data_IF_177070736979
#
_entry.id   IF_177070736979
#
_cell.length_a   1.000
_cell.length_b   1.000
_cell.length_c   1.000
_cell.angle_alpha   90.00
_cell.angle_beta   90.00
_cell.angle_gamma   90.00
#
_symmetry.space_group_name_H-M   'P 1'
#
loop_
_entity.id
_entity.type
_entity.pdbx_description
1 polymer ?
#
# COMPACT_ATOMS: atom_id res chain seq x y z
N UNK A 1 10.16 21.67 13.78
CA UNK A 1 9.47 21.79 12.46
C UNK A 1 8.51 22.68 12.01
N UNK A 2 8.48 23.37 10.99
CA UNK A 2 7.58 24.08 10.42
C UNK A 2 5.85 23.72 10.59
N UNK A 3 5.00 24.50 11.28
CA UNK A 3 3.69 23.50 11.59
C UNK A 3 2.71 24.19 10.84
N UNK A 4 1.96 23.78 10.20
CA UNK A 4 0.78 24.16 9.30
C UNK A 4 -0.72 24.01 10.17
N UNK A 5 -0.94 25.44 10.24
CA UNK A 5 -2.47 25.13 10.81
C UNK A 5 -3.28 25.16 9.37
N UNK A 6 -4.30 23.92 9.92
CA UNK A 6 -5.57 23.74 8.92
C UNK A 6 -6.84 24.52 9.33
N UNK A 7 -7.15 25.63 8.48
CA UNK A 7 -8.42 25.68 8.80
C UNK A 7 -9.83 24.27 8.26
N UNK A 8 -9.81 24.37 9.31
CA UNK A 8 -11.74 23.19 9.35
C UNK A 8 -12.58 23.53 8.24
N UNK A 9 -12.77 25.20 7.98
CA UNK A 9 -14.24 25.75 6.88
C UNK A 9 -13.08 26.80 6.21
N UNK A 10 -12.98 26.34 4.48
CA UNK A 10 -12.63 26.58 3.70
C UNK A 10 -11.40 26.23 2.86
N UNK A 11 -10.06 27.38 2.78
CA UNK A 11 -9.26 26.67 1.65
C UNK A 11 -7.47 26.82 2.99
N UNK A 12 -7.02 26.17 2.92
CA UNK A 12 -5.98 26.29 3.28
C UNK A 12 -4.69 26.52 2.25
N UNK A 13 -3.68 26.68 1.70
CA UNK A 13 -3.07 27.22 0.92
C UNK A 13 -1.98 26.24 1.47
N UNK A 14 -1.23 25.64 0.47
CA UNK A 14 0.36 24.38 0.69
C UNK A 14 1.15 25.33 0.42
N UNK A 15 2.49 25.33 0.89
CA UNK A 15 3.60 25.77 0.37
C UNK A 15 3.59 25.42 -1.65
N UNK A 16 4.40 25.81 -2.02
CA UNK A 16 4.90 25.34 -3.02
C UNK A 16 6.05 23.94 -2.39
N UNK A 17 5.89 23.00 -3.45
CA UNK A 17 6.89 21.95 -3.44
C UNK A 17 6.19 20.83 -1.99
N UNK A 18 5.10 20.94 -1.61
CA UNK A 18 4.04 20.15 -0.70
C UNK A 18 3.04 19.23 -1.51
N UNK A 19 2.49 18.34 -0.90
CA UNK A 19 1.61 17.45 -1.43
C UNK A 19 0.42 17.59 -0.46
N UNK A 20 -1.06 16.94 -0.73
CA UNK A 20 -1.79 17.12 0.81
C UNK A 20 -2.71 15.59 0.20
N UNK A 21 -2.87 14.77 1.05
CA UNK A 21 -3.61 13.77 0.67
C UNK A 21 -4.81 13.45 1.95
N UNK A 22 -6.13 13.37 1.27
CA UNK A 22 -7.13 12.92 2.44
C UNK A 22 -6.71 11.00 2.51
N UNK A 23 -6.41 10.97 3.70
CA UNK A 23 -6.21 9.21 4.27
C UNK A 23 -7.47 8.86 4.83
N UNK A 24 -7.81 7.47 4.45
CA UNK A 24 -9.16 7.08 4.84
C UNK A 24 -8.33 6.14 5.43
N UNK A 25 -8.38 5.72 6.63
CA UNK A 25 -8.37 4.39 7.58
C UNK A 25 -9.43 3.57 7.39
N UNK A 26 -9.37 2.01 6.64
CA UNK A 26 -10.49 1.49 7.31
C UNK A 26 -10.20 0.10 8.10
N UNK A 27 -11.08 -0.77 8.37
CA UNK A 27 -10.92 -1.79 9.52
C UNK A 27 -11.97 -3.22 9.16
N UNK A 28 -11.79 -3.87 9.53
CA UNK A 28 -12.36 -5.43 9.19
C UNK A 28 -12.22 -5.93 11.37
N UNK A 29 -12.87 -5.95 11.77
CA UNK A 29 -13.19 -6.39 13.04
C UNK A 29 -13.44 -7.81 13.56
N UNK A 30 -13.94 -8.62 12.44
CA UNK A 30 -14.38 -9.82 12.54
C UNK A 30 -13.41 -10.57 10.78
N UNK A 31 -13.29 -11.89 10.45
CA UNK A 31 -12.94 -12.42 9.57
C UNK A 31 -14.18 -12.27 8.64
N UNK A 32 -14.18 -11.43 6.97
CA UNK A 32 -15.55 -12.08 6.63
C UNK A 32 -15.96 -12.94 5.73
N UNK A 33 -16.92 -12.97 5.27
CA UNK A 33 -16.90 -14.04 4.40
C UNK A 33 -16.78 -13.75 2.72
N UNK A 34 -15.22 -14.42 2.34
CA UNK A 34 -14.79 -14.19 1.31
C UNK A 34 -15.24 -14.39 -0.28
N UNK A 35 -15.57 -13.88 -1.67
CA UNK A 35 -15.91 -14.34 -2.69
C UNK A 35 -15.08 -15.21 -3.17
N UNK A 36 -14.68 -16.51 -3.63
CA UNK A 36 -13.81 -17.69 -3.72
C UNK A 36 -13.65 -16.94 -5.52
N UNK A 37 -12.39 -16.70 -5.97
CA UNK A 37 -11.92 -16.81 -7.23
C UNK A 37 -10.78 -17.64 -7.17
N UNK A 38 -10.58 -18.57 -8.22
CA UNK A 38 -9.77 -19.63 -9.01
C UNK A 38 -8.89 -18.40 -9.76
N UNK A 39 -7.55 -18.75 -9.32
CA UNK A 39 -6.74 -18.51 -10.12
C UNK A 39 -5.26 -19.28 -10.09
N UNK A 40 -5.51 -20.52 -11.04
CA UNK A 40 -4.74 -21.78 -10.55
C UNK A 40 -3.17 -21.09 -11.13
N UNK A 41 -3.16 -20.04 -12.10
CA UNK A 41 -2.15 -19.60 -12.57
C UNK A 41 -1.22 -18.44 -11.69
N UNK A 42 -1.78 -18.18 -10.32
CA UNK A 42 -1.12 -17.24 -9.61
C UNK A 42 -0.52 -18.06 -7.94
N UNK A 43 0.83 -18.15 -7.77
CA UNK A 43 0.98 -18.62 -6.20
C UNK A 43 1.45 -16.97 -5.29
N UNK A 44 1.32 -17.14 -4.51
CA UNK A 44 1.86 -16.38 -3.05
C UNK A 44 3.05 -16.74 -2.72
N UNK A 45 4.19 -15.87 -3.37
CA UNK A 45 5.64 -16.53 -2.19
C UNK A 45 5.84 -16.07 -1.40
N UNK A 46 6.40 -16.13 0.01
CA UNK A 46 6.69 -15.56 0.82
C UNK A 46 7.86 -15.02 0.83
N UNK A 47 8.67 -14.09 0.74
CA UNK A 47 9.96 -13.28 0.73
C UNK A 47 10.36 -13.30 2.15
N UNK A 48 11.68 -14.49 2.07
CA UNK A 48 11.94 -14.18 3.82
C UNK A 48 13.37 -13.52 3.99
N UNK A 49 14.06 -13.32 2.56
CA UNK A 49 15.34 -12.57 2.19
C UNK A 49 14.79 -12.04 0.80
N UNK A 50 14.63 -10.50 1.30
CA UNK A 50 14.19 -9.60 0.27
C UNK A 50 15.45 -9.05 -0.72
N UNK A 51 15.82 -9.33 -1.67
CA UNK A 51 16.84 -8.28 -2.34
C UNK A 51 15.93 -6.91 -2.13
N UNK A 52 16.64 -5.56 -2.22
CA UNK A 52 16.43 -4.70 -2.51
C UNK A 52 16.22 -4.01 -4.01
N UNK A 53 16.51 -4.64 -4.58
CA UNK A 53 16.61 -3.56 -6.13
C UNK A 53 15.56 -4.84 -6.77
N UNK A 54 15.05 -6.26 -6.38
CA UNK A 54 14.18 -6.80 -6.98
C UNK A 54 13.13 -5.96 -6.27
N UNK A 55 13.13 -5.80 -5.20
CA UNK A 55 11.98 -5.15 -4.12
C UNK A 55 11.58 -3.52 -4.45
N UNK A 56 12.16 -2.99 -4.54
CA UNK A 56 12.24 -1.33 -5.49
C UNK A 56 11.75 -1.48 -7.15
N UNK A 57 12.10 -2.64 -7.77
CA UNK A 57 11.66 -2.58 -9.11
C UNK A 57 10.46 -3.25 -9.17
N UNK A 58 9.45 -3.60 -8.44
CA UNK A 58 8.24 -4.45 -8.19
C UNK A 58 7.65 -3.12 -7.28
N UNK A 59 8.06 -2.41 -6.42
CA UNK A 59 7.35 -1.28 -5.97
C UNK A 59 7.35 -0.27 -6.66
N UNK A 60 8.25 0.08 -7.69
CA UNK A 60 7.81 1.17 -8.44
C UNK A 60 7.19 0.68 -9.72
N UNK A 61 7.27 -0.20 -10.25
CA UNK A 61 5.67 -0.86 -11.28
C UNK A 61 4.51 -0.53 -10.62
N UNK A 62 4.45 -1.05 -9.34
CA UNK A 62 2.96 -1.02 -8.46
C UNK A 62 2.25 0.59 -8.55
N UNK A 63 3.62 1.22 -7.67
CA UNK A 63 3.42 2.31 -6.95
C UNK A 63 3.96 3.49 -7.61
N UNK A 64 4.81 4.27 -8.56
CA UNK A 64 5.04 4.86 -9.21
C UNK A 64 4.15 5.67 -9.73
N UNK A 65 2.54 5.35 -10.98
CA UNK A 65 1.28 6.01 -10.88
C UNK A 65 0.85 6.76 -9.71
N UNK A 66 1.10 5.74 -8.51
CA UNK A 66 0.40 6.39 -7.30
C UNK A 66 1.26 6.93 -6.03
N UNK A 67 2.12 7.64 -6.26
CA UNK A 67 3.39 8.23 -5.93
C UNK A 67 3.48 7.28 -4.27
N UNK A 68 3.93 5.93 -4.50
CA UNK A 68 4.73 5.13 -3.29
C UNK A 68 5.65 5.18 -3.48
N UNK A 69 6.36 6.27 -2.28
CA UNK A 69 7.77 6.84 -1.74
C UNK A 69 8.27 6.47 -0.69
N UNK A 70 7.23 5.36 0.27
CA UNK A 70 7.51 5.25 1.66
C UNK A 70 8.95 4.00 1.38
N UNK A 71 8.92 3.66 0.83
CA UNK A 71 9.87 2.53 0.79
C UNK A 71 11.30 2.71 -0.03
N UNK A 72 11.09 3.95 -1.34
CA UNK A 72 12.01 4.26 -1.95
C UNK A 72 12.87 5.12 -1.64
N UNK A 73 12.91 6.16 -0.34
CA UNK A 73 13.75 7.25 0.51
C UNK A 73 14.76 6.10 1.37
N UNK A 74 14.62 4.68 1.72
CA UNK A 74 15.23 4.21 2.53
C UNK A 74 16.72 3.90 1.93
N UNK A 75 17.83 4.09 2.16
CA UNK A 75 18.97 3.08 2.25
C UNK A 75 18.73 1.38 2.01
N UNK A 76 19.72 0.07 1.44
CA UNK A 76 19.69 -0.81 1.27
C UNK A 76 19.80 -1.70 2.57
N UNK A 77 20.27 -1.26 3.64
CA UNK A 77 20.35 -2.15 4.73
C UNK A 77 19.05 -1.43 5.75
N UNK A 78 18.55 -0.66 5.70
CA UNK A 78 17.49 0.62 6.27
C UNK A 78 16.50 -0.39 5.80
N UNK A 79 16.42 -0.97 4.23
CA UNK A 79 15.28 -1.53 3.70
C UNK A 79 15.00 -3.14 3.93
N UNK A 80 15.94 -3.52 4.26
CA UNK A 80 16.11 -4.83 4.04
C UNK A 80 15.85 -4.87 5.59
N UNK A 81 16.27 -4.23 6.58
CA UNK A 81 16.20 -4.43 8.07
C UNK A 81 14.27 -4.05 8.36
N UNK A 82 13.63 -2.97 7.09
CA UNK A 82 12.13 -2.83 7.58
C UNK A 82 11.33 -3.95 6.85
N UNK A 83 12.11 -4.59 6.14
CA UNK A 83 11.47 -5.70 5.35
C UNK A 83 11.20 -7.42 6.14
N UNK A 84 12.43 -7.09 7.25
CA UNK A 84 12.64 -8.32 7.89
C UNK A 84 12.15 -8.44 9.40
N UNK A 85 11.97 -7.19 9.57
CA UNK A 85 11.69 -7.02 11.11
C UNK A 85 10.34 -7.85 11.70
N UNK A 86 10.57 -8.25 12.83
CA UNK A 86 9.72 -9.02 13.67
C UNK A 86 8.21 -8.63 13.23
N UNK A 87 7.99 -9.48 12.89
CA UNK A 87 5.77 -9.84 12.74
C UNK A 87 5.77 -8.88 11.11
N UNK A 88 7.20 -8.45 10.66
CA UNK A 88 6.59 -7.78 8.69
C UNK A 88 6.65 -9.14 8.43
N UNK A 89 5.71 -9.63 7.15
CA UNK A 89 5.60 -10.23 6.37
C UNK A 89 5.38 -9.58 4.96
N UNK A 90 6.48 -9.99 3.90
CA UNK A 90 6.26 -10.10 2.43
C UNK A 90 6.28 -11.22 1.45
N UNK A 91 5.04 -10.50 0.77
CA UNK A 91 5.01 -11.38 -0.46
C UNK A 91 4.79 -11.42 -1.58
N UNK A 92 5.38 -11.93 -2.66
CA UNK A 92 5.00 -11.74 -4.12
C UNK A 92 3.92 -12.41 -4.61
N UNK A 93 3.03 -11.83 -5.62
CA UNK A 93 2.09 -12.75 -5.75
C UNK A 93 3.22 -13.12 -7.46
N UNK A 94 3.06 -14.17 -7.89
CA UNK A 94 3.55 -15.02 -9.05
C UNK A 94 2.99 -15.35 -9.62
N UNK A 95 3.05 -15.44 -11.23
CA UNK A 95 2.79 -16.10 -12.38
C UNK A 95 3.42 -17.15 -12.58
N UNK A 96 2.38 -18.20 -13.47
CA UNK A 96 3.24 -19.24 -13.64
C UNK A 96 4.44 -19.43 -14.60
N UNK A 97 4.64 -18.18 -14.69
CA UNK A 97 6.57 -18.10 -15.97
C UNK A 97 7.31 -17.67 -14.71
N UNK A 98 6.65 -17.33 -13.41
CA UNK A 98 7.51 -16.79 -12.17
C UNK A 98 7.64 -15.63 -11.57
N UNK A 99 7.32 -14.35 -12.58
CA UNK A 99 7.43 -13.05 -12.81
C UNK A 99 6.35 -12.76 -11.68
N UNK A 100 7.01 -11.44 -10.94
CA UNK A 100 5.93 -10.64 -9.82
C UNK A 100 4.83 -9.98 -10.51
N UNK A 101 4.10 -10.23 -10.18
CA UNK A 101 2.83 -9.82 -10.89
C UNK A 101 2.06 -8.94 -9.78
N UNK A 102 2.73 -9.13 -8.25
CA UNK A 102 2.27 -8.05 -7.04
C UNK A 102 2.85 -8.22 -5.90
N UNK A 103 2.54 -7.48 -4.94
CA UNK A 103 2.78 -7.08 -3.20
C UNK A 103 2.21 -7.40 -2.81
N UNK A 104 2.43 -8.18 -1.60
CA UNK A 104 1.40 -7.73 -0.68
C UNK A 104 2.63 -7.67 0.97
N UNK A 105 2.37 -6.99 1.33
CA UNK A 105 3.01 -6.29 2.81
C UNK A 105 1.85 -6.60 4.22
N UNK A 106 2.37 -7.50 4.90
CA UNK A 106 1.41 -7.27 6.07
C UNK A 106 2.41 -7.20 7.04
N UNK A 107 2.19 -6.09 8.44
CA UNK A 107 2.60 -5.89 9.53
C UNK A 107 1.88 -6.28 10.86
N UNK A 108 2.60 -7.31 11.88
CA UNK A 108 2.08 -8.25 12.37
C UNK A 108 2.62 -8.29 13.68
N UNK A 109 3.38 -6.91 13.56
CA UNK A 109 3.97 -6.03 14.82
C UNK A 109 3.54 -5.90 16.07
N UNK A 110 1.98 -5.62 16.05
CA UNK A 110 1.26 -5.43 17.32
C UNK A 110 0.23 -6.83 17.33
N UNK A 111 0.18 -7.32 17.93
CA UNK A 111 -0.24 -8.93 18.34
C UNK A 111 -2.01 -8.75 17.89
N UNK A 112 -2.67 -8.06 18.85
CA UNK A 112 -4.03 -7.65 18.29
C UNK A 112 -4.48 -7.28 16.79
N UNK A 113 -4.04 -6.43 16.33
CA UNK A 113 -3.89 -5.62 15.06
C UNK A 113 -2.92 -5.91 14.14
N UNK A 114 -3.42 -6.52 12.65
CA UNK A 114 -2.25 -6.19 11.84
C UNK A 114 -3.16 -5.27 10.77
N UNK A 115 -1.92 -4.29 10.12
CA UNK A 115 -1.51 -3.59 9.30
C UNK A 115 -1.81 -4.61 7.62
N UNK A 116 -2.43 -4.09 6.88
CA UNK A 116 -2.14 -4.61 5.27
C UNK A 116 -1.65 -3.00 5.11
N UNK A 117 -0.13 -3.36 4.88
CA UNK A 117 0.85 -1.81 4.67
C UNK A 117 0.33 -1.57 3.05
N UNK A 118 1.07 -2.50 2.51
CA UNK A 118 0.98 -2.65 0.97
C UNK A 118 0.16 -3.56 0.32
N UNK A 119 -0.56 -3.32 -1.10
CA UNK A 119 -1.07 -4.15 -1.46
C UNK A 119 -1.20 -3.65 -2.78
N UNK A 120 -0.96 -4.23 -3.99
CA UNK A 120 -1.11 -3.71 -5.42
C UNK A 120 -0.74 -4.94 -6.38
N UNK A 121 -0.97 -5.09 -7.39
CA UNK A 121 -0.60 -5.46 -8.63
C UNK A 121 0.26 -4.87 -9.41
N UNK A 122 1.11 -4.91 -10.58
CA UNK A 122 1.47 -4.71 -11.50
C UNK A 122 0.20 -4.14 -12.81
N UNK A 123 0.62 -3.10 -13.44
CA UNK A 123 -1.05 -2.92 -14.68
C UNK A 123 -1.27 -3.84 -15.39
N UNK A 124 -0.14 -4.89 -16.08
CA UNK A 124 -0.87 -6.43 -16.53
C UNK A 124 -1.42 -7.14 -16.21
N UNK A 125 -1.57 -7.02 -14.44
CA UNK A 125 -2.30 -8.11 -14.12
C UNK A 125 -3.37 -7.87 -13.23
N UNK A 126 -3.25 -6.21 -13.63
CA UNK A 126 -5.02 -5.64 -12.98
C UNK A 126 -5.97 -6.26 -13.86
N UNK A 127 -7.19 -6.26 -13.67
CA UNK A 127 -8.12 -7.17 -13.58
C UNK A 127 -8.68 -9.06 -13.81
N UNK A 128 -9.49 -9.75 -14.38
CA UNK A 128 -9.64 -11.01 -14.20
C UNK A 128 -9.51 -11.69 -12.89
N UNK A 129 -9.64 -10.71 -11.66
CA UNK A 129 -9.71 -11.59 -10.29
C UNK A 129 -8.84 -11.65 -9.85
N UNK A 130 -7.39 -11.16 -10.08
CA UNK A 130 -6.02 -10.98 -9.35
C UNK A 130 -5.89 -10.19 -8.33
N UNK A 131 -6.43 -9.11 -8.11
CA UNK A 131 -6.45 -8.14 -6.82
C UNK A 131 -7.57 -9.14 -5.96
N UNK A 132 -8.94 -9.57 -6.11
CA UNK A 132 -9.55 -9.90 -5.60
C UNK A 132 -8.94 -11.60 -4.67
N UNK A 133 -7.96 -12.68 -5.66
CA UNK A 133 -7.55 -13.42 -5.41
C UNK A 133 -6.31 -13.04 -3.93
N UNK A 134 -5.55 -11.93 -4.62
CA UNK A 134 -4.27 -11.29 -3.55
C UNK A 134 -5.17 -11.00 -2.79
N UNK A 135 -6.34 -10.42 -2.47
CA UNK A 135 -7.08 -9.81 -0.92
C UNK A 135 -7.84 -10.87 -0.27
N UNK A 136 -7.90 -12.18 -1.08
CA UNK A 136 -8.34 -13.11 -0.20
C UNK A 136 -7.52 -14.00 0.56
N UNK A 137 -6.03 -14.27 0.00
CA UNK A 137 -4.85 -14.56 0.85
C UNK A 137 -4.34 -13.48 1.64
N UNK A 138 -4.47 -12.26 1.58
CA UNK A 138 -4.06 -11.40 2.53
C UNK A 138 -5.03 -11.39 3.66
N UNK A 139 -6.64 -11.70 3.78
CA UNK A 139 -7.30 -11.89 4.78
C UNK A 139 -7.30 -13.22 5.58
N UNK A 140 -7.00 -14.11 4.57
CA UNK A 140 -6.68 -15.51 5.56
C UNK A 140 -5.78 -15.96 6.33
N UNK A 141 -4.43 -14.74 6.20
CA UNK A 141 -3.44 -14.63 6.62
C UNK A 141 -3.23 -13.78 7.57
N UNK A 142 -3.77 -12.46 7.66
CA UNK A 142 -4.35 -12.00 8.78
C UNK A 142 -5.52 -12.25 9.76
N UNK A 143 -6.15 -13.28 9.59
CA UNK A 143 -7.09 -14.21 10.36
C UNK A 143 -6.47 -15.39 10.61
N UNK A 144 -5.97 -15.89 10.21
CA UNK A 144 -5.34 -17.21 10.37
C UNK A 144 -3.95 -16.84 11.80
N UNK A 145 -3.63 -15.60 12.11
CA UNK A 145 -2.90 -15.44 13.22
C UNK A 145 -3.96 -15.52 14.44
N UNK A 146 -3.44 -16.37 15.47
CA UNK A 146 -3.68 -16.36 17.05
C UNK A 146 -4.24 -14.98 17.50
N UNK A 147 -5.15 -14.69 17.84
CA UNK A 147 -5.54 -13.33 19.09
C UNK A 147 -5.49 -11.95 17.94
N UNK A 148 -5.42 -11.90 16.48
CA UNK A 148 -5.82 -11.33 15.68
C UNK A 148 -7.47 -10.47 15.59
N UNK A 149 -7.79 -9.61 16.25
CA UNK A 149 -9.15 -8.84 16.66
C UNK A 149 -9.38 -7.79 15.56
N UNK A 150 -8.09 -7.78 14.76
CA UNK A 150 -8.45 -5.82 13.83
C UNK A 150 -7.52 -6.68 12.58
N UNK A 151 -7.76 -6.34 11.57
CA UNK A 151 -7.71 -6.09 10.13
C UNK A 151 -7.77 -4.72 9.82
N UNK A 152 -6.64 -3.82 9.31
CA UNK A 152 -7.10 -2.22 8.66
C UNK A 152 -6.00 -2.19 7.20
N UNK A 153 -6.42 -0.67 6.85
CA UNK A 153 -5.30 -0.31 5.92
C UNK A 153 -5.69 1.02 5.93
N UNK A 154 -5.27 2.00 5.35
CA UNK A 154 -5.21 3.44 5.17
C UNK A 154 -5.16 3.50 3.42
N UNK A 155 -5.53 4.09 3.02
CA UNK A 155 -5.47 4.26 1.39
C UNK A 155 -5.97 5.75 1.17
N UNK A 156 -5.17 6.51 0.48
CA UNK A 156 -4.90 8.29 0.28
C UNK A 156 -5.43 8.57 -1.38
N UNK A 157 -5.54 10.12 -1.40
CA UNK A 157 -6.31 10.42 -2.53
C UNK A 157 -5.32 10.37 -3.87
N UNK A 158 -3.90 9.72 -3.56
CA UNK A 158 -3.03 9.88 -4.73
C UNK A 158 -2.96 8.44 -4.76
N UNK A 159 -4.00 7.32 -4.13
CA UNK A 159 -4.22 5.81 -4.80
C UNK A 159 -4.76 5.69 -5.75
N UNK A 160 -5.14 4.23 -6.71
CA UNK A 160 -6.04 4.33 -7.58
C UNK A 160 -7.45 4.97 -7.22
N UNK A 161 -7.75 5.40 -8.09
CA UNK A 161 -9.49 5.79 -7.37
C UNK A 161 -10.56 4.60 -7.21
N UNK A 162 -9.91 3.07 -7.51
CA UNK A 162 -10.53 2.02 -7.30
C UNK A 162 -10.23 1.55 -6.11
N UNK A 163 -9.46 2.55 -5.35
CA UNK A 163 -8.76 1.41 -3.78
C UNK A 163 -9.72 1.58 -3.13
N UNK A 164 -10.39 2.18 -2.75
CA UNK A 164 -11.40 2.73 -1.42
C UNK A 164 -12.24 2.09 -1.97
N UNK A 165 -13.01 1.94 -3.14
CA UNK A 165 -14.26 0.91 -3.24
C UNK A 165 -14.25 -0.77 -3.20
N UNK A 166 -12.83 -1.02 -3.41
CA UNK A 166 -12.22 -1.96 -3.60
C UNK A 166 -12.17 -2.67 -2.33
N UNK A 167 -11.26 -1.83 -1.30
CA UNK A 167 -11.46 -2.23 0.40
C UNK A 167 -12.64 -2.62 0.86
N UNK A 168 -13.98 -1.28 0.53
CA UNK A 168 -15.04 -1.60 1.06
C UNK A 168 -15.88 -2.72 0.62
N UNK A 169 -15.44 -3.30 -0.38
CA UNK A 169 -16.00 -4.44 -0.80
C UNK A 169 -15.34 -5.87 -0.79
N UNK A 170 -13.85 -5.59 0.15
CA UNK A 170 -13.46 -6.82 0.49
C UNK A 170 -13.59 -6.81 2.20
N UNK A 171 -14.74 -5.94 2.45
CA UNK A 171 -15.30 -6.29 4.14
C UNK A 171 -14.89 -4.78 5.07
N UNK A 172 -13.84 -4.45 4.37
CA UNK A 172 -13.23 -3.00 5.35
C UNK A 172 -14.33 -2.12 5.58
N UNK A 173 -14.40 -1.46 6.64
CA UNK A 173 -15.27 -0.52 6.66
C UNK A 173 -14.40 0.74 7.07
N UNK A 174 -15.16 1.91 6.43
CA UNK A 174 -14.15 3.10 7.33
C UNK A 174 -14.31 3.63 8.56
N UNK A 175 -13.40 4.38 9.05
CA UNK A 175 -13.64 4.21 10.59
C UNK A 175 -12.71 5.72 11.36
N UNK A 176 -11.96 6.20 10.28
CA UNK A 176 -11.39 7.58 10.57
C UNK A 176 -10.57 8.11 8.90
N UNK A 177 -10.75 9.44 8.96
CA UNK A 177 -9.85 10.49 8.14
C UNK A 177 -8.98 10.87 8.41
N UNK A 178 -7.92 11.56 7.68
CA UNK A 178 -6.90 12.34 8.37
C UNK A 178 -6.56 12.79 7.03
N UNK A 179 -5.35 14.00 7.19
CA UNK A 179 -4.64 14.96 6.16
C UNK A 179 -3.45 14.43 6.47
N UNK A 180 -2.85 13.93 5.33
CA UNK A 180 -1.12 13.71 5.50
C UNK A 180 -0.46 15.39 4.56
N UNK A 181 0.13 15.41 4.64
CA UNK A 181 0.95 16.74 4.23
C UNK A 181 2.59 16.48 3.91
N UNK A 182 3.01 16.00 2.97
CA UNK A 182 4.42 15.71 2.47
C UNK A 182 5.02 16.63 1.46
N UNK A 183 6.60 16.28 1.66
CA UNK A 183 6.94 16.80 0.43
C UNK A 183 7.01 16.23 -1.09
N UNK A 184 6.51 17.01 -1.94
CA UNK A 184 6.69 15.91 -3.05
C UNK A 184 7.57 15.24 -3.57
N UNK A 185 7.37 14.23 -3.57
CA UNK A 185 8.62 12.46 -3.82
C UNK A 185 9.79 12.89 -5.03
N UNK A 186 8.64 13.81 -6.02
CA UNK A 186 9.45 14.14 -7.46
C UNK A 186 9.97 15.59 -7.49
N UNK A 187 10.30 16.43 -6.53
CA UNK A 187 10.77 17.44 -5.81
C UNK A 187 12.02 17.06 -5.35
N UNK A 188 11.73 15.79 -4.53
CA UNK A 188 12.99 15.48 -3.14
C UNK A 188 13.73 14.51 -4.08
N UNK A 189 13.47 14.13 -5.37
CA UNK A 189 14.36 13.28 -6.26
C UNK A 189 13.80 12.13 -5.89
N UNK A 190 13.27 11.69 -4.96
CA UNK A 190 12.72 9.84 -4.57
C UNK A 190 12.13 9.50 -5.77
N UNK A 191 11.40 9.92 -6.33
CA UNK A 191 10.85 9.62 -7.34
C UNK A 191 10.74 10.77 -8.62
N UNK A 192 10.92 10.01 -10.15
CA UNK A 192 10.84 10.46 -11.45
C UNK A 192 9.76 11.64 -11.45
N UNK A 193 9.92 12.69 -12.10
CA UNK A 193 9.16 13.87 -11.89
C UNK A 193 8.14 13.83 -12.91
N UNK A 194 8.08 12.63 -13.66
CA UNK A 194 7.22 12.47 -14.70
C UNK A 194 5.87 10.98 -13.95
N UNK A 195 6.21 10.48 -13.07
CA UNK A 195 5.30 10.20 -12.60
C UNK A 195 4.15 10.52 -12.28
N UNK A 196 2.71 9.60 -11.56
CA UNK A 196 2.22 10.10 -11.37
C UNK A 196 0.86 12.05 -12.06
N UNK A 197 1.37 11.83 -13.41
CA UNK A 197 0.91 12.93 -14.13
C UNK A 197 -0.53 13.76 -13.87
N UNK A 198 -1.29 12.80 -13.09
CA UNK A 198 -2.69 13.27 -12.85
C UNK A 198 -2.60 14.21 -11.48
N UNK A 199 -1.39 13.96 -10.40
CA UNK A 199 -1.22 14.85 -9.64
C UNK A 199 -0.65 16.66 -9.79
N UNK A 200 -1.20 17.35 -10.14
CA UNK A 200 -0.07 18.70 -10.89
C UNK A 200 1.45 18.70 -9.91
N UNK A 201 2.45 18.78 -10.57
CA UNK A 201 3.12 19.15 -10.01
C UNK A 201 3.98 20.53 -10.05
N UNK A 202 3.48 21.64 -8.36
CA UNK A 202 4.24 22.52 -8.13
C UNK A 202 5.62 23.02 -7.27
N UNK A 203 6.26 23.31 -8.04
CA UNK A 203 7.69 24.15 -7.88
C UNK A 203 7.67 25.51 -7.35
N UNK A 204 8.20 25.64 -6.62
CA UNK A 204 8.86 27.22 -7.20
C UNK A 204 9.41 27.82 -8.13
#
# INVERSE_FOLDING_TARGET
MPSLSVDLSGYTDLPAGKIANIVTFLEMRARPETREVARPDLRLERIETPDPADYRRLFRRIGDPWLWFGRLGLDDAALVKTLTSPGHEVYYCRTEDGDAAGLLELDFSHPADVELAYFGLVPEAIGGGAGRWLMNQAIDKAWARAGTTRFWVHTCTADSPQALGFYMSSGFMPYKRAIEIEDDPRLTGVLPRDVAPRIPLIAD
#
